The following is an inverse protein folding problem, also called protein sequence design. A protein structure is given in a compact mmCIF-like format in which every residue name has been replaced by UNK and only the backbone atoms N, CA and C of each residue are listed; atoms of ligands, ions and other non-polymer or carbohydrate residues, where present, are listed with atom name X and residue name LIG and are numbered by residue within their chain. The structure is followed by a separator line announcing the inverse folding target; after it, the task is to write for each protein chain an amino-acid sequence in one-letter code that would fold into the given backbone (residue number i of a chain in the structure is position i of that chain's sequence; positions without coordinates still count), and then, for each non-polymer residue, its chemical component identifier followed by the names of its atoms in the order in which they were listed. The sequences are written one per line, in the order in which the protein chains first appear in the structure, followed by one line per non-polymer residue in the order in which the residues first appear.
data_IF_360721220294
#
_entry.id   IF_360721220294
#
_cell.length_a   1.000
_cell.length_b   1.000
_cell.length_c   1.000
_cell.angle_alpha   90.00
_cell.angle_beta   90.00
_cell.angle_gamma   90.00
#
_symmetry.space_group_name_H-M   'P 1'
#
loop_
_entity.id
_entity.type
_entity.pdbx_description
1 polymer ?
#
# COMPACT_ATOMS: atom_id res chain seq x y z
N UNK A 1 2.40 6.03 0.44
CA UNK A 1 3.22 5.12 1.29
C UNK A 1 4.44 5.58 1.04
N UNK A 2 5.19 6.43 -0.01
CA UNK A 2 6.50 6.55 -0.43
C UNK A 2 7.39 7.37 0.36
N UNK A 3 6.95 7.80 1.35
CA UNK A 3 7.42 8.73 2.77
C UNK A 3 8.48 7.61 3.47
N UNK A 4 9.38 7.81 3.77
CA UNK A 4 10.30 7.50 4.97
C UNK A 4 9.89 6.08 6.16
N UNK A 5 8.90 7.13 6.61
CA UNK A 5 8.41 6.60 8.43
C UNK A 5 7.37 5.81 7.87
N UNK A 6 6.22 5.98 6.80
CA UNK A 6 5.32 5.28 6.35
C UNK A 6 5.89 3.76 5.60
N UNK A 7 7.12 3.78 4.35
CA UNK A 7 7.45 2.72 3.60
C UNK A 7 8.35 1.75 5.24
N UNK A 8 9.08 2.30 6.46
CA UNK A 8 9.81 1.78 7.82
C UNK A 8 8.31 0.97 8.07
N UNK A 9 7.49 1.55 8.81
CA UNK A 9 6.20 0.76 9.28
C UNK A 9 5.49 -0.21 8.55
N UNK A 10 5.06 -0.09 7.14
CA UNK A 10 5.00 -1.05 6.31
C UNK A 10 5.82 -2.46 6.13
N UNK A 11 7.31 -2.39 6.19
CA UNK A 11 7.94 -3.10 6.49
C UNK A 11 8.16 -3.95 7.88
N UNK A 12 8.13 -3.10 8.74
CA UNK A 12 8.37 -3.44 9.91
C UNK A 12 6.73 -4.28 10.00
N UNK A 13 5.47 -4.20 10.06
CA UNK A 13 4.36 -4.80 9.99
C UNK A 13 4.56 -6.14 9.66
N UNK A 14 5.24 -6.28 7.69
CA UNK A 14 4.99 -7.76 7.13
C UNK A 14 5.92 -8.48 8.06
N UNK A 15 7.22 -7.75 8.63
CA UNK A 15 8.28 -8.79 8.96
C UNK A 15 7.51 -9.33 10.43
N UNK A 16 7.08 -8.21 11.12
CA UNK A 16 6.69 -8.61 12.53
C UNK A 16 5.34 -9.71 12.44
N UNK A 17 4.42 -9.54 11.52
CA UNK A 17 3.52 -10.27 11.10
C UNK A 17 3.98 -11.96 10.69
N UNK A 18 4.71 -11.84 9.34
CA UNK A 18 5.35 -12.77 8.91
C UNK A 18 6.18 -14.00 10.01
N UNK A 19 6.87 -13.29 10.56
CA UNK A 19 7.34 -13.92 11.42
C UNK A 19 6.92 -14.54 12.74
N UNK A 20 5.36 -14.37 12.65
CA UNK A 20 4.15 -14.97 13.77
C UNK A 20 3.49 -15.88 12.69
N UNK A 21 3.27 -15.77 11.80
CA UNK A 21 2.84 -16.57 11.00
C UNK A 21 0.91 -16.12 10.55
N UNK A 22 1.28 -14.93 10.37
CA UNK A 22 -0.07 -13.81 10.70
C UNK A 22 0.02 -13.54 8.90
N UNK A 23 -0.94 -12.63 8.59
CA UNK A 23 -1.37 -12.30 7.40
C UNK A 23 -1.39 -10.85 7.77
N UNK A 24 -0.44 -10.25 6.55
CA UNK A 24 0.04 -8.64 7.13
C UNK A 24 -0.99 -8.03 5.59
N UNK A 25 -2.09 -6.94 5.84
CA UNK A 25 -2.85 -6.65 5.07
C UNK A 25 -2.24 -5.25 4.78
N UNK A 26 -2.05 -4.96 3.55
CA UNK A 26 -2.46 -3.25 3.28
C UNK A 26 -3.12 -2.81 3.55
N UNK A 27 -2.75 -1.41 3.56
CA UNK A 27 -3.62 -0.12 3.54
C UNK A 27 -4.69 0.21 2.44
N UNK A 28 -5.72 0.94 2.56
CA UNK A 28 -6.79 1.29 1.36
C UNK A 28 -6.63 2.74 0.53
N UNK A 29 -6.18 2.63 -0.70
CA UNK A 29 -6.26 4.18 -1.27
C UNK A 29 -7.37 4.24 -1.37
N UNK A 30 -7.65 5.73 -0.61
CA UNK A 30 -8.89 6.39 -0.79
C UNK A 30 -9.20 6.90 -2.25
N UNK A 31 -8.79 6.14 -3.29
CA UNK A 31 -9.53 6.80 -4.78
C UNK A 31 -10.81 5.67 -5.12
N UNK A 32 -11.61 6.13 -5.59
CA UNK A 32 -12.96 5.84 -6.11
C UNK A 32 -13.51 5.88 -7.77
N UNK A 33 -13.78 4.96 -8.68
CA UNK A 33 -14.17 5.14 -9.40
C UNK A 33 -14.93 6.32 -9.67
N UNK A 34 -14.84 7.45 -10.85
CA UNK A 34 -15.33 8.51 -11.45
C UNK A 34 -16.23 7.54 -12.61
N UNK A 35 -16.91 7.94 -12.62
CA UNK A 35 -18.36 7.50 -13.66
C UNK A 35 -18.50 8.71 -14.92
N UNK A 36 -18.47 10.04 -14.68
CA UNK A 36 -18.84 11.15 -15.46
C UNK A 36 -17.61 11.88 -15.79
N UNK A 37 -15.94 10.91 -15.91
CA UNK A 37 -14.55 11.89 -16.11
C UNK A 37 -13.82 10.69 -16.17
N UNK A 38 -13.74 10.33 -17.40
CA UNK A 38 -12.87 8.79 -17.77
C UNK A 38 -11.39 9.09 -17.86
N UNK A 39 -10.99 10.61 -18.04
CA UNK A 39 -9.18 10.90 -17.68
C UNK A 39 -9.26 10.84 -15.99
N UNK A 40 -10.34 11.04 -15.11
CA UNK A 40 -9.97 11.47 -13.67
C UNK A 40 -9.99 9.70 -13.37
N UNK A 41 -10.46 9.37 -13.61
CA UNK A 41 -11.08 8.02 -13.85
C UNK A 41 -9.40 6.89 -13.70
N UNK A 42 -9.37 7.09 -15.39
CA UNK A 42 -7.98 6.65 -15.13
C UNK A 42 -6.59 6.80 -14.66
N UNK A 43 -6.75 7.89 -14.38
CA UNK A 43 -5.53 8.47 -13.29
C UNK A 43 -5.80 8.36 -11.77
N UNK A 44 -6.92 8.29 -11.26
CA UNK A 44 -7.51 7.24 -10.35
C UNK A 44 -7.15 6.10 -9.92
N UNK A 45 -7.23 5.09 -11.01
CA UNK A 45 -7.37 3.90 -11.10
C UNK A 45 -5.75 3.49 -11.04
N UNK A 46 -5.13 4.27 -12.31
CA UNK A 46 -3.67 4.38 -12.15
C UNK A 46 -2.94 4.11 -10.47
N UNK A 47 -3.03 5.29 -9.93
CA UNK A 47 -2.60 5.26 -8.09
C UNK A 47 -3.35 4.35 -7.74
N UNK A 48 -4.25 3.50 -7.71
CA UNK A 48 -4.82 2.12 -7.03
C UNK A 48 -3.88 1.40 -7.77
N UNK A 49 -3.36 1.01 -8.60
CA UNK A 49 -2.61 0.35 -9.42
C UNK A 49 -1.40 0.42 -8.61
N UNK A 50 -0.84 1.15 -8.68
CA UNK A 50 0.42 1.76 -8.17
C UNK A 50 0.58 1.39 -6.58
N UNK A 51 -0.42 1.53 -6.42
CA UNK A 51 0.00 1.27 -4.41
C UNK A 51 -0.14 -0.19 -3.94
N UNK A 52 -1.46 -0.85 -5.17
CA UNK A 52 -1.21 -2.30 -4.92
C UNK A 52 0.10 -3.29 -5.38
N UNK A 53 0.27 -2.79 -6.69
CA UNK A 53 1.76 -2.97 -6.83
C UNK A 53 2.98 -2.82 -5.50
N UNK A 54 3.36 -2.22 -5.21
CA UNK A 54 3.67 -2.02 -4.35
C UNK A 54 3.77 -2.59 -2.88
N UNK A 55 2.26 -2.95 -2.32
CA UNK A 55 2.18 -3.57 -1.31
C UNK A 55 2.36 -4.95 -1.31
N UNK A 56 2.19 -5.76 -2.94
CA UNK A 56 2.40 -7.01 -2.92
C UNK A 56 3.88 -7.23 -2.90
N UNK A 57 4.24 -6.19 -3.65
CA UNK A 57 5.80 -6.08 -3.81
C UNK A 57 6.78 -6.49 -2.29
N UNK A 58 6.06 -5.03 -1.66
CA UNK A 58 6.76 -5.15 -0.30
C UNK A 58 6.21 -6.47 0.98
N UNK A 59 5.73 -7.15 0.14
CA UNK A 59 5.51 -8.71 1.04
C UNK A 59 4.20 -9.03 1.63
N UNK A 60 2.85 -7.91 1.26
CA UNK A 60 1.43 -8.17 1.79
C UNK A 60 1.14 -9.28 1.20
N UNK A 61 0.19 -10.11 2.03
CA UNK A 61 -1.20 -10.95 1.84
C UNK A 61 -1.71 -10.73 1.37
N UNK A 62 -2.56 -9.55 1.41
CA UNK A 62 -3.49 -9.14 0.86
C UNK A 62 -3.81 -7.46 1.10
N UNK A 63 -4.65 -7.05 0.82
CA UNK A 63 -5.48 -4.95 0.92
C UNK A 63 -6.79 -5.05 1.07
N UNK A 64 -7.03 -3.53 1.62
CA UNK A 64 -8.23 -3.00 1.28
C UNK A 64 -8.47 -2.14 0.37
N UNK A 65 -9.37 -2.20 0.15
CA UNK A 65 -10.17 -1.19 -1.17
C UNK A 65 -11.40 -0.70 -0.73
N UNK A 66 -11.45 1.06 -1.04
CA UNK A 66 -12.60 2.09 -1.03
C UNK A 66 -13.79 1.63 -1.51
N UNK A 67 -13.60 0.64 -2.49
CA UNK A 67 -14.99 0.22 -3.28
C UNK A 67 -14.82 -0.73 -3.96
N UNK A 68 -16.08 -1.13 -4.28
CA UNK A 68 -16.38 -2.79 -4.81
C UNK A 68 -15.52 -2.86 -5.92
N UNK A 69 -16.05 -1.34 -6.66
CA UNK A 69 -15.61 -1.57 -8.31
C UNK A 69 -13.70 -1.72 -8.26
N UNK A 70 -13.54 -1.80 -7.31
CA UNK A 70 -11.70 -2.30 -7.13
C UNK A 70 -11.23 -3.66 -7.19
N UNK A 71 -11.98 -4.37 -6.88
CA UNK A 71 -11.87 -5.61 -6.03
C UNK A 71 -10.83 -6.37 -7.23
N UNK A 72 -11.56 -6.02 -8.37
CA UNK A 72 -11.10 -7.09 -9.56
C UNK A 72 -9.68 -6.34 -10.02
N UNK A 73 -9.58 -4.98 -10.39
CA UNK A 73 -7.72 -4.52 -10.18
C UNK A 73 -7.23 -4.83 -9.24
N UNK A 74 -7.66 -5.03 -7.97
CA UNK A 74 -6.52 -5.27 -6.78
C UNK A 74 -6.41 -6.97 -6.79
N UNK A 75 -7.45 -8.29 -7.08
CA UNK A 75 -7.19 -8.68 -6.71
C UNK A 75 -6.52 -9.40 -8.16
N UNK A 76 -6.50 -8.87 -9.34
CA UNK A 76 -5.74 -9.43 -10.24
C UNK A 76 -3.82 -9.10 -10.13
N UNK A 77 -3.92 -7.97 -9.42
CA UNK A 77 -2.35 -7.57 -9.32
C UNK A 77 -1.69 -9.05 -8.18
N UNK A 78 -2.67 -8.78 -7.40
CA UNK A 78 -2.37 -9.79 -6.21
C UNK A 78 -2.00 -11.35 -6.54
N UNK A 79 -2.94 -11.64 -7.55
CA UNK A 79 -3.08 -13.04 -8.48
C UNK A 79 -1.73 -12.96 -9.32
N UNK A 80 -1.06 -11.98 -10.33
CA UNK A 80 -0.55 -12.37 -10.89
C UNK A 80 1.12 -11.98 -10.03
N UNK A 81 1.16 -11.25 -8.90
CA UNK A 81 2.28 -11.53 -8.02
C UNK A 81 2.83 -12.38 -6.84
N UNK A 82 1.79 -13.29 -6.29
CA UNK A 82 1.37 -13.97 -4.99
C UNK A 82 1.41 -15.49 -5.68
N UNK A 83 2.59 -16.03 -5.34
CA UNK A 83 2.94 -17.77 -5.90
C UNK A 83 1.47 -18.28 -5.39
N UNK A 84 0.92 -18.12 -3.97
CA UNK A 84 0.66 -18.65 -3.21
C UNK A 84 -0.82 -17.91 -2.60
N UNK A 85 -1.56 -18.41 -1.36
CA UNK A 85 -2.55 -18.05 -0.81
C UNK A 85 -1.65 -16.77 0.12
N UNK A 86 -1.01 -17.08 0.37
CA UNK A 86 -0.07 -15.84 1.42
C UNK A 86 1.64 -15.76 1.21
N UNK A 87 2.71 -14.43 1.57
CA UNK A 87 3.78 -14.61 1.26
C UNK A 87 4.20 -14.45 2.93
N UNK A 88 4.17 -15.26 3.69
CA UNK A 88 4.26 -15.63 4.90
C UNK A 88 6.09 -16.34 4.54
N UNK A 89 6.53 -16.91 3.36
CA UNK A 89 8.03 -16.79 3.25
C UNK A 89 8.63 -15.15 2.81
N UNK A 90 7.80 -14.53 2.84
CA UNK A 90 8.72 -12.89 2.57
C UNK A 90 9.04 -12.72 4.26
N UNK A 91 9.73 -13.17 4.67
CA UNK A 91 10.03 -12.63 6.12
C UNK A 91 10.79 -11.34 6.45
N UNK A 92 11.09 -10.93 5.53
CA UNK A 92 11.48 -9.42 5.97
C UNK A 92 12.80 -9.25 6.53
N UNK A 93 13.97 -10.52 6.88
CA UNK A 93 14.83 -10.22 8.03
C UNK A 93 15.85 -9.20 7.32
N UNK A 94 16.05 -9.09 6.21
CA UNK A 94 16.67 -7.93 5.65
C UNK A 94 16.25 -6.47 6.25
N UNK A 95 14.92 -6.30 6.88
CA UNK A 95 14.56 -4.59 7.21
C UNK A 95 14.78 -4.60 8.69
N UNK A 96 15.31 -3.50 8.86
CA UNK A 96 15.84 -2.99 10.30
C UNK A 96 15.68 -1.99 10.84
N UNK A 97 14.20 -1.71 11.30
CA UNK A 97 13.54 -0.37 11.61
C UNK A 97 13.67 -0.11 13.28
N UNK A 98 14.11 1.11 13.61
CA UNK A 98 14.27 1.75 14.60
C UNK A 98 12.97 3.00 14.76
N UNK A 99 12.71 3.17 16.18
CA UNK A 99 12.21 4.12 16.66
C UNK A 99 12.20 5.30 16.08
N UNK A 100 13.77 5.63 15.70
CA UNK A 100 13.68 7.21 14.45
C UNK A 100 13.03 6.89 13.34
N UNK A 101 13.54 6.06 12.75
CA UNK A 101 12.82 5.67 11.49
C UNK A 101 11.24 6.15 11.66
N UNK A 102 10.66 5.93 12.30
CA UNK A 102 9.32 5.86 12.02
C UNK A 102 8.45 7.21 13.02
N UNK A 103 9.52 7.82 13.74
CA UNK A 103 9.60 9.37 14.10
C UNK A 103 9.95 10.28 13.26
N UNK A 104 10.54 9.56 12.08
CA UNK A 104 11.27 10.75 11.65
C UNK A 104 10.14 11.51 10.23
N UNK A 105 9.70 13.04 10.47
CA UNK A 105 8.80 13.92 9.90
C UNK A 105 9.40 13.80 8.38
N UNK A 106 8.17 13.70 7.31
CA UNK A 106 8.67 14.22 5.96
C UNK A 106 8.61 16.02 5.70
N UNK A 107 9.63 15.56 4.65
CA UNK A 107 9.87 17.20 4.72
C UNK A 107 8.86 17.26 3.54
N UNK A 108 7.97 18.26 3.33
CA UNK A 108 7.39 18.64 2.03
C UNK A 108 6.77 20.36 2.04
N UNK A 109 5.98 20.66 1.33
CA UNK A 109 5.46 22.00 0.72
C UNK A 109 4.26 21.72 1.40
N UNK A 110 3.75 22.81 2.21
CA UNK A 110 2.39 23.07 2.71
C UNK A 110 2.17 23.98 1.58
N UNK A 111 0.90 23.68 1.19
CA UNK A 111 0.02 24.84 0.40
C UNK A 111 -1.30 25.03 0.20
N UNK A 112 -1.58 25.68 0.14
CA UNK A 112 -3.69 25.82 0.08
C UNK A 112 -4.15 24.85 -0.80
N UNK A 113 -3.36 24.50 -1.97
CA UNK A 113 -4.46 23.31 -2.62
C UNK A 113 -4.22 22.16 -1.99
N UNK A 114 -2.91 21.89 -1.39
CA UNK A 114 -2.55 20.74 -0.42
C UNK A 114 -3.46 20.92 1.01
N UNK A 115 -3.87 21.56 1.78
CA UNK A 115 -4.16 21.36 2.79
C UNK A 115 -6.27 21.32 2.16
N UNK A 116 -6.61 22.08 1.36
CA UNK A 116 -7.84 21.63 1.00
C UNK A 116 -8.14 20.25 0.24
N UNK A 117 -7.53 19.85 -0.48
CA UNK A 117 -7.11 18.50 -1.08
C UNK A 117 -7.26 17.12 0.02
N UNK A 118 -7.18 17.83 0.94
CA UNK A 118 -6.88 16.84 1.48
C UNK A 118 -8.14 16.65 2.48
#
# INVERSE_FOLDING_TARGET
MSKHFLNSYAQLLIQTCHQRGVLAMGGMAAQIPIKDDPAANELALGRVRADKLREVTDGHDGTWVAHPGLIELARGIFDARMSGPHQHAVRRDDVEVTAADLLKPSLGTITTAGFYGN
#
